data_IF_563925663185
#
_entry.id   IF_563925663185
#
_cell.length_a   1.000
_cell.length_b   1.000
_cell.length_c   1.000
_cell.angle_alpha   90.00
_cell.angle_beta   90.00
_cell.angle_gamma   90.00
#
_symmetry.space_group_name_H-M   'P 1'
#
loop_
_entity.id
_entity.type
_entity.pdbx_description
1 polymer ?
#
# COMPACT_ATOMS: atom_id res chain seq x y z
N UNK A 1 -36.88 7.90 8.66
CA UNK A 1 -37.51 7.69 9.96
C UNK A 1 -39.02 6.67 9.20
N UNK A 2 -39.65 7.20 8.54
CA UNK A 2 -40.79 6.37 8.20
C UNK A 2 -40.87 4.70 7.36
N UNK A 3 -39.19 4.37 6.97
CA UNK A 3 -39.20 2.41 6.72
C UNK A 3 -39.05 1.98 8.29
N UNK A 4 -38.33 2.42 9.12
CA UNK A 4 -38.20 1.89 10.27
C UNK A 4 -39.73 1.71 11.15
N UNK A 5 -40.41 2.85 11.05
CA UNK A 5 -41.87 2.40 11.51
C UNK A 5 -42.84 1.28 11.16
N UNK A 6 -42.43 1.61 9.45
CA UNK A 6 -43.17 0.27 8.49
C UNK A 6 -42.35 -0.70 9.12
N UNK A 7 -41.08 -1.08 9.28
CA UNK A 7 -40.73 -2.64 9.82
C UNK A 7 -41.32 -3.03 11.06
N UNK A 8 -41.18 -1.93 12.55
CA UNK A 8 -41.84 -2.08 13.52
C UNK A 8 -43.56 -2.72 13.48
N UNK A 9 -44.05 -1.86 12.52
CA UNK A 9 -45.25 -2.55 12.14
C UNK A 9 -45.13 -4.24 11.73
N UNK A 10 -44.57 -4.61 11.01
CA UNK A 10 -44.36 -5.90 9.88
C UNK A 10 -44.56 -6.56 11.33
N UNK A 11 -43.56 -6.13 12.72
CA UNK A 11 -43.00 -7.03 13.76
C UNK A 11 -43.95 -7.34 13.93
N UNK A 12 -44.78 -5.92 14.58
CA UNK A 12 -46.08 -6.21 15.82
C UNK A 12 -46.95 -6.92 14.80
N UNK A 13 -47.50 -7.13 13.55
CA UNK A 13 -48.21 -7.69 12.94
C UNK A 13 -47.59 -9.26 13.02
N UNK A 14 -46.50 -9.85 13.09
CA UNK A 14 -46.24 -11.09 12.67
C UNK A 14 -46.21 -11.71 14.18
N UNK A 15 -45.98 -10.73 15.24
CA UNK A 15 -46.27 -11.03 16.68
C UNK A 15 -47.71 -11.36 16.94
N UNK A 16 -48.81 -10.35 16.59
CA UNK A 16 -50.06 -11.06 16.66
C UNK A 16 -50.38 -12.11 16.13
N UNK A 17 -50.04 -12.44 14.85
CA UNK A 17 -50.17 -13.87 13.84
C UNK A 17 -50.13 -14.92 14.98
N UNK A 18 -48.79 -15.19 15.51
CA UNK A 18 -47.91 -16.02 16.10
C UNK A 18 -49.45 -15.99 17.56
N UNK A 19 -49.47 -15.38 17.94
CA UNK A 19 -50.67 -14.77 18.94
C UNK A 19 -51.92 -15.89 18.87
N UNK A 20 -52.38 -15.49 17.96
CA UNK A 20 -53.96 -15.79 17.14
C UNK A 20 -53.54 -17.14 16.79
N UNK A 21 -52.66 -17.47 16.36
CA UNK A 21 -52.13 -18.93 15.73
C UNK A 21 -52.22 -20.00 17.29
N UNK A 22 -51.34 -19.34 18.33
CA UNK A 22 -51.46 -19.94 19.31
C UNK A 22 -52.90 -20.51 20.40
N UNK A 23 -53.44 -18.98 20.03
CA UNK A 23 -55.28 -19.76 20.67
C UNK A 23 -55.73 -20.20 19.83
N UNK A 24 -55.76 -20.35 18.60
CA UNK A 24 -56.58 -21.43 17.71
C UNK A 24 -56.06 -22.52 18.29
N UNK A 25 -54.42 -22.86 18.16
CA UNK A 25 -53.70 -24.54 18.77
C UNK A 25 -54.64 -24.69 19.99
N UNK A 26 -54.74 -24.03 20.95
CA UNK A 26 -55.17 -24.23 22.70
C UNK A 26 -56.50 -24.35 22.61
N UNK A 27 -57.53 -23.71 21.49
CA UNK A 27 -58.83 -24.07 21.38
C UNK A 27 -59.54 -25.44 20.98
N UNK A 28 -58.54 -25.90 19.56
CA UNK A 28 -58.45 -26.73 18.92
C UNK A 28 -58.20 -27.87 20.05
N UNK A 29 -57.20 -27.54 21.11
CA UNK A 29 -56.43 -28.96 21.46
C UNK A 29 -57.87 -29.41 22.89
N UNK A 30 -58.52 -28.12 23.00
CA UNK A 30 -59.68 -28.45 24.34
C UNK A 30 -61.18 -28.96 23.64
N UNK A 31 -61.23 -28.70 22.21
CA UNK A 31 -62.64 -29.04 21.73
C UNK A 31 -62.19 -30.48 21.64
N UNK A 32 -63.58 -30.91 22.62
CA UNK A 32 -64.04 -32.29 21.92
C UNK A 32 -65.31 -32.24 21.64
N UNK A 33 -65.09 -32.21 19.64
CA UNK A 33 -66.31 -32.24 18.80
C UNK A 33 -67.52 -33.47 19.34
N UNK A 34 -66.95 -34.29 19.43
CA UNK A 34 -67.41 -36.10 19.39
C UNK A 34 -68.86 -35.69 20.63
N UNK A 35 -68.53 -35.05 21.87
CA UNK A 35 -69.81 -34.76 22.63
C UNK A 35 -70.81 -33.82 22.43
N UNK A 36 -70.61 -33.06 21.73
CA UNK A 36 -71.01 -31.68 21.05
C UNK A 36 -71.57 -31.84 20.00
N UNK A 37 -71.21 -32.68 18.82
CA UNK A 37 -71.63 -32.85 18.11
C UNK A 37 -73.61 -33.98 18.19
N UNK A 38 -72.68 -34.85 18.93
CA UNK A 38 -73.92 -36.33 19.55
C UNK A 38 -75.26 -35.38 19.92
N UNK A 39 -74.56 -34.42 20.89
CA UNK A 39 -76.25 -33.61 21.78
C UNK A 39 -77.15 -32.47 20.58
N UNK A 40 -76.51 -31.72 19.53
CA UNK A 40 -76.61 -31.14 18.10
C UNK A 40 -77.06 -32.17 17.45
N UNK A 41 -76.89 -33.12 16.98
CA UNK A 41 -77.82 -33.88 16.28
C UNK A 41 -78.90 -34.68 16.54
N UNK A 42 -79.24 -34.45 17.97
CA UNK A 42 -80.60 -35.01 18.78
C UNK A 42 -81.56 -34.12 18.26
N UNK A 43 -81.00 -33.17 17.43
CA UNK A 43 -82.16 -31.98 17.31
C UNK A 43 -81.98 -31.13 16.07
N UNK A 44 -80.87 -31.01 15.27
CA UNK A 44 -80.57 -30.85 14.03
C UNK A 44 -80.00 -31.60 13.09
N UNK A 45 -80.09 -31.60 11.29
CA UNK A 45 -79.31 -32.37 10.43
C UNK A 45 -77.71 -32.28 10.95
N UNK A 46 -77.17 -33.06 10.62
CA UNK A 46 -75.84 -33.22 10.64
C UNK A 46 -75.04 -32.38 10.17
N UNK A 47 -75.24 -31.65 9.06
CA UNK A 47 -74.11 -30.62 8.23
C UNK A 47 -74.70 -29.43 9.01
N UNK A 48 -75.69 -28.96 9.37
CA UNK A 48 -76.22 -27.74 9.90
C UNK A 48 -75.58 -27.76 11.76
N UNK A 49 -75.22 -28.78 12.73
CA UNK A 49 -74.60 -29.66 13.51
C UNK A 49 -73.09 -28.87 13.26
N UNK A 50 -72.62 -29.61 12.34
CA UNK A 50 -71.19 -29.45 12.36
C UNK A 50 -70.95 -27.90 11.40
N UNK A 51 -71.87 -27.00 10.68
CA UNK A 51 -71.50 -25.93 10.56
C UNK A 51 -71.67 -24.90 11.86
N UNK A 52 -72.43 -25.03 12.78
CA UNK A 52 -72.49 -24.61 14.12
C UNK A 52 -71.37 -24.47 15.12
N UNK A 53 -70.52 -25.77 14.60
CA UNK A 53 -69.65 -26.48 15.70
C UNK A 53 -68.11 -25.32 15.21
N UNK A 54 -68.88 -25.17 13.80
CA UNK A 54 -67.42 -24.91 13.18
C UNK A 54 -67.31 -23.17 13.34
N UNK A 55 -68.51 -22.69 13.14
CA UNK A 55 -68.53 -20.87 13.49
C UNK A 55 -68.11 -20.53 14.59
N UNK A 56 -67.79 -21.27 15.79
CA UNK A 56 -66.73 -20.74 16.90
C UNK A 56 -65.82 -20.21 16.01
N UNK A 57 -64.78 -20.74 15.21
CA UNK A 57 -63.60 -20.04 14.45
C UNK A 57 -63.53 -19.20 13.88
N UNK A 58 -65.09 -18.43 13.41
CA UNK A 58 -65.03 -17.63 12.29
C UNK A 58 -64.37 -16.55 12.53
N UNK A 59 -64.30 -15.84 13.82
CA UNK A 59 -63.79 -14.47 14.76
C UNK A 59 -61.87 -15.20 14.36
N UNK A 60 -61.40 -15.83 14.94
CA UNK A 60 -60.61 -16.53 13.92
C UNK A 60 -60.40 -16.16 12.70
N UNK A 61 -60.76 -16.53 11.86
CA UNK A 61 -60.84 -16.72 10.68
C UNK A 61 -60.52 -15.13 10.06
N UNK A 62 -61.81 -14.41 10.58
CA UNK A 62 -61.67 -13.00 10.14
C UNK A 62 -60.47 -12.04 10.65
N UNK A 63 -59.86 -12.47 11.65
CA UNK A 63 -58.77 -11.80 12.35
C UNK A 63 -57.39 -12.04 11.22
N UNK A 64 -57.65 -13.86 10.76
CA UNK A 64 -56.47 -14.04 9.90
C UNK A 64 -56.49 -13.30 8.42
N UNK A 65 -58.03 -13.13 7.97
CA UNK A 65 -57.91 -12.43 6.39
C UNK A 65 -57.63 -11.39 6.87
N UNK A 66 -58.41 -10.57 8.19
CA UNK A 66 -57.69 -8.93 8.28
C UNK A 66 -56.29 -8.54 8.24
N UNK A 67 -55.51 -9.99 8.97
CA UNK A 67 -54.05 -9.70 9.60
C UNK A 67 -53.34 -9.72 7.04
N UNK A 68 -53.91 -10.91 6.88
CA UNK A 68 -53.24 -11.10 5.65
C UNK A 68 -53.43 -9.65 4.54
N UNK A 69 -54.52 -9.05 4.61
CA UNK A 69 -54.83 -7.87 3.70
C UNK A 69 -53.94 -6.47 3.92
N UNK A 70 -53.70 -6.57 6.01
CA UNK A 70 -53.32 -5.64 6.02
C UNK A 70 -50.93 -6.00 5.96
N UNK A 71 -50.95 -7.06 5.95
CA UNK A 71 -49.23 -7.34 5.72
C UNK A 71 -49.25 -7.00 4.01
N UNK A 72 -50.46 -6.99 3.08
CA UNK A 72 -50.21 -7.00 1.83
C UNK A 72 -49.95 -5.36 1.66
N UNK A 73 -51.04 -4.47 1.93
CA UNK A 73 -50.46 -3.01 2.27
C UNK A 73 -49.29 -2.67 2.70
N UNK A 74 -49.32 -3.11 3.92
CA UNK A 74 -47.81 -3.13 4.67
C UNK A 74 -46.87 -3.35 4.00
N UNK A 75 -46.31 -4.60 3.19
CA UNK A 75 -45.48 -4.96 2.16
C UNK A 75 -45.43 -3.87 1.09
N UNK A 76 -46.11 -3.21 0.41
CA UNK A 76 -46.10 -2.48 -0.30
C UNK A 76 -45.73 -0.57 0.19
N UNK A 77 -46.05 -0.69 0.95
CA UNK A 77 -45.39 0.65 1.50
C UNK A 77 -43.84 0.52 1.58
N UNK A 78 -43.75 -0.30 2.31
CA UNK A 78 -42.22 -1.06 2.69
C UNK A 78 -41.61 -0.76 1.29
N UNK A 79 -41.75 -1.70 0.31
CA UNK A 79 -41.28 -1.32 -0.93
C UNK A 79 -40.86 -0.04 -1.46
N UNK A 80 -41.73 0.51 -1.42
CA UNK A 80 -41.91 1.57 -2.08
C UNK A 80 -40.73 2.82 -0.82
N UNK A 81 -41.19 2.50 0.87
CA UNK A 81 -40.17 3.34 1.42
C UNK A 81 -38.49 3.20 1.32
N UNK A 82 -38.64 0.91 0.89
CA UNK A 82 -37.16 0.91 0.87
C UNK A 82 -36.45 1.61 -0.86
N UNK A 83 -37.41 1.68 -1.88
CA UNK A 83 -36.88 2.15 -2.74
C UNK A 83 -36.91 3.22 -2.74
N UNK A 84 -37.16 4.47 -2.07
CA UNK A 84 -36.98 5.74 -1.60
C UNK A 84 -35.63 6.03 -0.91
N UNK A 85 -35.41 4.98 0.33
CA UNK A 85 -34.48 4.82 1.23
C UNK A 85 -32.92 4.42 0.14
N UNK A 86 -33.30 3.50 -0.69
CA UNK A 86 -32.39 2.94 -1.00
C UNK A 86 -31.84 4.05 -2.07
N UNK A 87 -32.26 5.10 -3.25
CA UNK A 87 -32.09 6.27 -3.75
C UNK A 87 -31.32 6.98 -2.69
N UNK A 88 -31.93 7.16 -1.49
CA UNK A 88 -31.58 8.07 -0.31
C UNK A 88 -30.36 8.15 0.21
N UNK A 89 -29.78 6.43 0.18
CA UNK A 89 -28.77 5.98 0.97
C UNK A 89 -27.13 6.57 -0.42
N UNK A 90 -28.02 5.92 -1.78
CA UNK A 90 -26.87 6.28 -2.53
C UNK A 90 -26.07 7.43 -2.92
N UNK A 91 -26.96 8.31 -2.17
CA UNK A 91 -26.80 9.69 -2.36
C UNK A 91 -26.38 10.02 -0.94
N UNK A 92 -26.81 9.59 0.16
CA UNK A 92 -25.84 9.57 1.54
C UNK A 92 -24.09 9.35 1.63
N UNK A 93 -24.16 7.92 0.71
CA UNK A 93 -23.18 7.64 0.84
C UNK A 93 -21.67 8.45 -0.01
N UNK A 94 -22.27 9.34 -0.76
CA UNK A 94 -21.21 10.43 -1.01
C UNK A 94 -20.43 11.18 0.50
N UNK A 95 -21.12 11.36 1.25
CA UNK A 95 -20.44 11.35 2.43
C UNK A 95 -19.37 10.71 3.51
N UNK A 96 -19.77 9.46 3.06
CA UNK A 96 -19.16 8.69 3.67
C UNK A 96 -17.61 8.17 2.79
N UNK A 97 -18.27 8.14 1.18
CA UNK A 97 -16.76 8.39 0.61
C UNK A 97 -15.79 9.19 0.01
N UNK A 98 -16.74 10.71 0.91
CA UNK A 98 -15.59 11.84 0.83
C UNK A 98 -14.54 11.57 1.91
N UNK A 99 -15.33 10.98 3.20
CA UNK A 99 -14.18 10.88 4.63
C UNK A 99 -13.10 9.53 4.12
N UNK A 100 -13.62 8.62 3.46
CA UNK A 100 -12.44 7.46 3.36
C UNK A 100 -11.90 7.78 1.94
N UNK A 101 -12.13 8.77 1.59
CA UNK A 101 -11.10 9.14 0.15
C UNK A 101 -10.12 10.34 0.52
N UNK A 102 -10.74 11.16 2.14
CA UNK A 102 -9.90 11.82 3.47
C UNK A 102 -8.87 10.90 4.22
N UNK A 103 -9.24 9.83 4.78
CA UNK A 103 -8.61 9.30 5.31
C UNK A 103 -7.40 8.32 4.53
N UNK A 104 -7.57 7.96 3.31
CA UNK A 104 -6.84 7.51 2.60
C UNK A 104 -5.68 8.30 1.51
N UNK A 105 -5.97 10.05 1.89
CA UNK A 105 -5.23 11.10 1.47
C UNK A 105 -4.20 11.01 2.41
N UNK A 106 -4.59 11.10 3.75
CA UNK A 106 -4.08 11.06 4.89
C UNK A 106 -2.96 10.12 4.99
N UNK A 107 -3.22 8.80 5.02
CA UNK A 107 -2.51 7.65 5.10
C UNK A 107 -1.25 7.73 3.93
N UNK A 108 -1.70 8.04 2.79
CA UNK A 108 -0.76 8.09 1.97
C UNK A 108 0.24 9.05 2.20
N UNK A 109 -0.20 10.86 2.51
CA UNK A 109 0.63 11.78 2.98
C UNK A 109 1.51 11.14 3.97
N UNK A 110 1.34 10.21 5.17
CA UNK A 110 2.06 9.78 5.79
C UNK A 110 3.16 8.78 5.67
N UNK A 111 2.48 8.13 4.70
CA UNK A 111 3.61 7.14 4.44
C UNK A 111 5.02 7.72 2.82
N UNK A 112 4.35 8.47 2.61
CA UNK A 112 5.26 9.36 1.52
C UNK A 112 6.19 10.33 2.89
N UNK A 113 5.66 10.80 4.00
CA UNK A 113 6.32 11.17 5.02
C UNK A 113 7.19 10.72 5.58
N UNK A 114 6.82 9.52 6.16
CA UNK A 114 7.85 8.40 6.21
C UNK A 114 8.90 8.02 5.28
N UNK A 115 8.66 7.59 4.29
CA UNK A 115 9.95 7.53 3.07
C UNK A 115 10.53 9.00 2.85
N UNK A 116 10.38 10.30 2.61
CA UNK A 116 10.53 11.15 2.60
C UNK A 116 11.80 11.13 3.95
N UNK A 117 11.79 11.31 5.03
CA UNK A 117 12.19 11.31 6.81
C UNK A 117 13.43 10.22 6.64
N UNK A 118 13.15 9.08 6.24
CA UNK A 118 14.19 8.02 5.66
C UNK A 118 15.13 8.26 4.96
N UNK A 119 14.91 8.93 3.74
CA UNK A 119 15.27 9.17 3.00
C UNK A 119 16.47 10.31 3.41
N UNK A 120 16.14 11.18 4.03
CA UNK A 120 16.91 12.54 4.29
C UNK A 120 17.93 12.12 5.76
N UNK A 121 17.05 10.82 6.93
CA UNK A 121 18.36 10.33 7.81
C UNK A 121 19.43 9.44 6.68
N UNK A 122 19.10 8.77 5.87
CA UNK A 122 19.90 7.89 5.18
C UNK A 122 21.34 9.21 4.01
N UNK A 123 20.77 10.21 3.66
CA UNK A 123 21.40 11.54 3.15
C UNK A 123 22.12 12.19 4.43
N UNK A 124 22.27 12.14 5.12
CA UNK A 124 22.73 13.16 6.46
C UNK A 124 23.94 12.12 6.91
N UNK A 125 23.22 10.24 7.11
CA UNK A 125 24.41 9.74 7.31
C UNK A 125 25.60 9.21 5.64
N UNK A 126 25.05 9.44 5.08
CA UNK A 126 26.01 9.11 3.42
C UNK A 126 26.93 10.50 3.29
N UNK A 127 25.96 11.77 3.54
CA UNK A 127 27.28 12.77 3.61
C UNK A 127 28.27 13.38 4.95
N UNK A 128 27.49 12.70 5.88
CA UNK A 128 28.68 12.85 7.07
C UNK A 128 29.96 11.90 6.70
N UNK A 129 29.42 10.72 6.23
CA UNK A 129 30.75 9.62 5.55
C UNK A 129 31.73 10.02 4.64
N UNK A 130 30.70 10.35 3.69
CA UNK A 130 31.30 10.95 2.44
C UNK A 130 32.41 12.06 2.80
N UNK A 131 32.15 13.19 3.84
CA UNK A 131 33.10 14.12 4.27
C UNK A 131 34.14 14.02 5.15
N UNK A 132 33.96 12.73 5.66
CA UNK A 132 35.20 12.09 6.43
C UNK A 132 36.21 11.58 5.66
N UNK A 133 35.73 10.92 4.38
CA UNK A 133 36.14 10.13 3.04
C UNK A 133 37.39 11.47 2.68
N UNK A 134 35.97 12.64 1.93
CA UNK A 134 36.84 13.09 1.36
C UNK A 134 38.07 14.23 1.81
N UNK A 135 38.14 14.30 3.37
CA UNK A 135 38.90 14.80 4.23
C UNK A 135 40.13 14.03 4.02
N UNK A 136 39.99 12.60 4.30
CA UNK A 136 41.11 12.27 4.43
C UNK A 136 41.81 11.68 2.73
N UNK A 137 41.06 11.95 1.93
CA UNK A 137 41.77 11.96 0.47
C UNK A 137 42.24 13.56 0.10
N UNK A 138 41.63 14.65 0.58
CA UNK A 138 42.51 15.71 0.48
C UNK A 138 43.46 15.78 1.33
N UNK A 139 43.85 15.39 2.32
CA UNK A 139 45.05 14.99 3.20
C UNK A 139 46.39 14.66 2.52
N UNK A 140 45.60 13.16 1.70
CA UNK A 140 46.47 12.75 0.98
C UNK A 140 47.26 13.16 -0.29
N UNK A 141 46.07 14.00 -0.77
CA UNK A 141 46.83 15.15 -1.86
C UNK A 141 48.11 16.02 -1.53
N UNK A 142 47.73 16.22 -0.07
CA UNK A 142 48.50 17.57 0.62
C UNK A 142 49.35 16.91 0.36
N UNK A 143 49.79 15.91 1.18
CA UNK A 143 51.15 14.80 1.80
C UNK A 143 52.05 14.06 0.13
N UNK A 144 51.05 14.27 -0.68
CA UNK A 144 51.99 13.75 -2.20
C UNK A 144 52.18 15.09 -2.90
N UNK A 145 52.09 16.36 -2.63
CA UNK A 145 51.98 17.37 -3.27
C UNK A 145 53.40 17.38 -2.61
N UNK A 146 53.54 17.52 -1.03
CA UNK A 146 55.02 18.11 -0.18
C UNK A 146 55.68 17.42 -0.16
N UNK A 147 55.61 16.25 -0.46
CA UNK A 147 56.15 14.50 -0.87
C UNK A 147 57.49 15.12 -2.10
N UNK A 148 56.58 15.32 -3.33
CA UNK A 148 57.10 16.55 -4.75
C UNK A 148 57.68 17.35 -4.16
N UNK A 149 57.47 18.17 -3.65
CA UNK A 149 58.33 19.81 -3.48
C UNK A 149 59.36 19.10 -2.74
N UNK A 150 59.74 17.98 -1.38
CA UNK A 150 60.64 17.66 -0.47
C UNK A 150 61.48 16.94 -1.31
N UNK A 151 61.11 15.81 -2.66
CA UNK A 151 61.95 15.11 -3.54
C UNK A 151 62.66 16.42 -4.74
N UNK A 152 61.77 16.84 -4.97
CA UNK A 152 62.49 18.30 -6.21
C UNK A 152 63.48 19.45 -5.17
N UNK A 153 63.18 19.58 -3.60
CA UNK A 153 64.32 20.51 -3.41
C UNK A 153 65.62 19.74 -2.92
N UNK A 154 65.44 18.38 -2.76
CA UNK A 154 66.78 17.43 -2.12
C UNK A 154 67.66 17.17 -3.60
N UNK A 155 66.59 16.80 -5.05
CA UNK A 155 67.44 17.06 -6.06
C UNK A 155 67.70 18.29 -6.34
N UNK A 156 67.47 19.21 -6.30
CA UNK A 156 67.83 20.70 -6.68
C UNK A 156 69.38 21.27 -6.06
N UNK A 157 69.42 20.47 -4.57
CA UNK A 157 70.80 20.84 -3.48
C UNK A 157 71.78 19.33 -3.93
N UNK A 158 71.49 18.52 -4.23
CA UNK A 158 72.25 17.57 -4.84
C UNK A 158 73.13 17.84 -6.11
N UNK A 159 72.37 18.56 -6.85
CA UNK A 159 73.06 19.05 -8.47
C UNK A 159 74.04 20.21 -7.81
N UNK A 160 73.42 21.12 -6.65
CA UNK A 160 74.11 22.34 -6.44
C UNK A 160 75.55 21.81 -5.89
N UNK A 161 75.52 20.75 -4.87
CA UNK A 161 76.96 20.07 -4.57
C UNK A 161 77.55 19.34 -5.49
N UNK A 162 77.37 18.73 -7.06
CA UNK A 162 78.08 18.37 -7.70
C UNK A 162 78.68 19.28 -7.96
N UNK A 163 77.93 20.11 -8.67
CA UNK A 163 78.85 21.94 -9.28
C UNK A 163 79.21 22.83 -8.11
N UNK A 164 79.66 22.58 -7.04
CA UNK A 164 80.61 23.55 -6.38
C UNK A 164 81.85 22.05 -5.68
N UNK A 165 82.14 21.15 -6.41
CA UNK A 165 83.62 21.22 -5.98
C UNK A 165 84.81 21.53 -6.69
N UNK A 166 85.96 21.68 -6.40
CA UNK A 166 87.11 22.78 -6.01
C UNK A 166 87.88 22.42 -7.78
N UNK A 167 87.49 23.16 -8.81
CA UNK A 167 88.97 23.35 -9.61
C UNK A 167 89.38 22.41 -10.67
N UNK A 168 89.50 22.47 -12.10
CA UNK A 168 90.47 22.65 -12.85
C UNK A 168 91.28 21.67 -12.96
N UNK A 169 91.48 20.86 -13.79
CA UNK A 169 92.60 20.01 -14.76
C UNK A 169 92.20 20.00 -15.72
N UNK A 170 92.81 20.54 -16.55
CA UNK A 170 93.08 20.61 -18.33
C UNK A 170 93.94 19.76 -18.32
N UNK A 171 93.86 18.81 -19.57
CA UNK A 171 94.39 17.47 -20.27
C UNK A 171 94.22 17.00 -21.18
N UNK A 172 94.83 17.69 -22.50
CA UNK A 172 94.30 17.09 -23.58
C UNK A 172 94.36 15.68 -24.73
N UNK A 173 93.31 14.79 -25.37
CA UNK A 173 93.48 13.74 -26.23
C UNK A 173 92.23 13.40 -26.59
N UNK A 174 92.27 12.94 -28.04
CA UNK A 174 91.03 12.93 -28.83
C UNK A 174 90.52 11.26 -28.74
N UNK A 175 89.80 10.76 -28.88
CA UNK A 175 88.96 9.36 -28.81
C UNK A 175 87.98 9.43 -30.32
N UNK A 176 87.92 9.26 -31.39
CA UNK A 176 87.34 8.83 -32.23
C UNK A 176 85.49 9.19 -31.98
N UNK A 177 84.85 9.84 -32.89
CA UNK A 177 83.78 9.67 -33.21
C UNK A 177 83.39 8.16 -33.89
N UNK A 178 83.06 7.32 -33.99
CA UNK A 178 82.37 6.47 -35.26
C UNK A 178 81.04 7.18 -36.08
N UNK A 179 81.27 7.20 -36.87
CA UNK A 179 80.41 7.47 -38.12
C UNK A 179 78.89 6.82 -37.99
N UNK A 180 78.03 7.82 -38.46
CA UNK A 180 76.37 7.19 -38.24
C UNK A 180 76.48 6.14 -39.41
N UNK A 181 75.80 5.06 -38.46
CA UNK A 181 74.69 3.96 -39.62
C UNK A 181 73.53 3.51 -38.47
N UNK A 182 72.55 3.20 -39.74
CA UNK A 182 71.07 3.18 -38.67
C UNK A 182 70.77 2.59 -37.76
N UNK A 183 70.74 1.86 -37.12
CA UNK A 183 70.20 1.05 -36.08
C UNK A 183 68.93 1.22 -34.81
N UNK A 184 68.36 1.43 -34.96
CA UNK A 184 66.97 1.72 -33.82
C UNK A 184 67.32 0.68 -33.02
N UNK A 185 67.69 1.18 -31.52
CA UNK A 185 67.88 0.82 -30.38
C UNK A 185 66.98 1.56 -29.72
N UNK A 186 66.24 0.66 -28.14
CA UNK A 186 65.35 0.85 -27.55
C UNK A 186 65.63 2.22 -26.60
N UNK A 187 65.63 3.59 -26.01
CA UNK A 187 65.36 3.97 -24.91
C UNK A 187 64.84 3.19 -24.22
N UNK A 188 66.03 2.91 -22.70
CA UNK A 188 65.35 2.29 -21.28
C UNK A 188 65.04 3.73 -20.74
N UNK A 189 64.02 3.71 -20.25
CA UNK A 189 63.49 4.71 -18.87
C UNK A 189 64.01 4.33 -17.67
N UNK A 190 64.34 5.06 -16.81
CA UNK A 190 64.66 4.34 -14.99
C UNK A 190 63.45 3.82 -14.37
N UNK A 191 63.93 3.53 -13.64
CA UNK A 191 62.80 2.12 -13.13
C UNK A 191 61.86 2.82 -11.77
N UNK A 192 60.74 2.69 -12.37
CA UNK A 192 59.65 3.33 -11.41
C UNK A 192 59.36 2.99 -10.03
N UNK A 193 59.66 2.95 -8.75
CA UNK A 193 59.58 2.41 -7.22
C UNK A 193 58.84 1.86 -6.71
N UNK A 194 57.66 2.50 -7.33
CA UNK A 194 56.15 2.36 -6.41
C UNK A 194 55.35 0.85 -7.26
N UNK A 195 55.24 -0.23 -6.96
CA UNK A 195 54.29 -1.01 -7.81
C UNK A 195 52.97 -0.54 -7.47
N UNK A 196 52.18 -0.16 -8.77
CA UNK A 196 50.61 -0.23 -7.94
C UNK A 196 50.16 -2.02 -8.31
N UNK A 197 49.22 -2.40 -7.41
CA UNK A 197 48.46 -3.44 -7.33
C UNK A 197 47.51 -3.21 -8.78
N UNK A 198 47.83 -4.08 -9.67
CA UNK A 198 46.81 -4.48 -10.73
C UNK A 198 45.59 -4.81 -10.53
N UNK A 199 44.55 -3.49 -10.38
CA UNK A 199 43.16 -3.95 -10.14
C UNK A 199 42.57 -4.49 -11.55
N UNK A 200 41.34 -5.62 -11.87
CA UNK A 200 41.13 -5.81 -13.25
C UNK A 200 40.38 -4.26 -13.66
N UNK A 201 40.43 -4.42 -14.90
CA UNK A 201 39.45 -3.22 -15.41
C UNK A 201 38.10 -4.22 -15.43
N UNK A 202 36.84 -3.43 -15.41
CA UNK A 202 35.89 -4.47 -15.74
C UNK A 202 34.91 -3.85 -17.07
N UNK A 203 34.91 -4.75 -17.73
CA UNK A 203 34.54 -5.53 -18.88
C UNK A 203 33.38 -4.11 -19.60
N UNK A 204 32.90 -3.61 -20.29
CA UNK A 204 31.80 -2.79 -20.69
C UNK A 204 30.73 -3.70 -20.68
N UNK A 205 29.61 -3.01 -20.05
CA UNK A 205 28.49 -3.58 -20.69
C UNK A 205 27.26 -2.20 -20.66
N UNK A 206 26.26 -2.42 -22.10
CA UNK A 206 25.86 -1.33 -22.35
C UNK A 206 24.33 -0.89 -21.27
N UNK A 207 24.29 0.69 -21.47
CA UNK A 207 23.53 0.68 -21.12
C UNK A 207 22.03 0.91 -21.19
N UNK A 208 21.28 -0.33 -21.25
CA UNK A 208 19.83 -0.08 -21.17
C UNK A 208 19.55 0.73 -20.73
N UNK A 209 18.80 2.01 -21.76
CA UNK A 209 17.87 2.76 -21.54
C UNK A 209 16.47 2.33 -21.36
N UNK A 210 15.97 2.62 -20.16
CA UNK A 210 14.33 2.54 -19.41
C UNK A 210 14.41 3.73 -18.68
N UNK A 211 13.76 4.53 -19.28
CA UNK A 211 12.61 5.50 -18.35
C UNK A 211 12.03 6.15 -20.05
N UNK A 212 10.99 5.90 -20.50
CA UNK A 212 10.19 6.99 -21.26
C UNK A 212 9.57 7.67 -20.03
N UNK A 213 9.77 9.09 -20.35
CA UNK A 213 8.33 10.00 -19.79
C UNK A 213 7.90 10.25 -21.21
N UNK A 214 6.73 9.97 -21.17
CA UNK A 214 5.26 10.08 -22.25
C UNK A 214 5.34 11.82 -21.89
N UNK A 215 5.00 13.16 -22.50
CA UNK A 215 4.25 14.31 -22.27
C UNK A 215 2.73 13.74 -22.16
N UNK A 216 2.16 14.43 -21.21
CA UNK A 216 0.96 14.68 -21.07
C UNK A 216 -0.07 16.28 -20.74
N UNK A 217 -1.08 16.27 -21.26
CA UNK A 217 -1.48 16.76 -23.05
C UNK A 217 -1.06 18.13 -23.04
#
# INVERSE_FOLDING_TARGET
MELRKSLLACDTLLAQRENTKDSIRTMAQEDAPTNKLAVLMGGMPEDQAIERELDKYSEFRAKIDSSISEQIGLLETIRVQNDDFARTRSTADAGTREREQLFQALEQAFNAYQELLNNLREGIHFYTQFQETLSAYAHKVEDYVYARRTERDELVASIRDLGAGPGAGAGPGPAGYPTAGPGAGPYQAPPNPYPYPYAPAPQGQDPKTIYGYAPRP
#
